data_IF_471237108480
#
_entry.id   IF_471237108480
#
_cell.length_a   1.000
_cell.length_b   1.000
_cell.length_c   1.000
_cell.angle_alpha   90.00
_cell.angle_beta   90.00
_cell.angle_gamma   90.00
#
_symmetry.space_group_name_H-M   'P 1'
#
loop_
_entity.id
_entity.type
_entity.pdbx_description
1 polymer ?
#
# COMPACT_ATOMS: atom_id res chain seq x y z
N UNK A 1 -20.23 -4.62 3.67
CA UNK A 1 -19.53 -4.49 4.07
C UNK A 1 -18.62 -4.27 4.34
N UNK A 2 -18.24 -4.01 4.27
CA UNK A 2 -17.43 -3.48 4.18
C UNK A 2 -16.12 -3.32 4.19
N UNK A 3 -15.37 -3.58 4.24
CA UNK A 3 -14.76 -3.29 4.67
C UNK A 3 -13.53 -3.34 4.60
N UNK A 4 -13.06 -2.94 4.55
CA UNK A 4 -12.45 -2.12 5.01
C UNK A 4 -10.92 -2.60 5.69
N UNK A 5 -10.35 -2.15 5.11
CA UNK A 5 -8.94 -2.28 5.63
C UNK A 5 -8.75 -0.87 5.60
N UNK A 6 -7.85 -0.12 6.35
CA UNK A 6 -7.59 0.94 6.53
C UNK A 6 -6.20 1.00 7.04
N UNK A 7 -4.90 1.23 6.31
CA UNK A 7 -4.14 1.14 7.00
C UNK A 7 -3.35 2.57 7.13
N UNK A 8 -2.49 2.89 8.29
CA UNK A 8 -2.38 3.59 9.06
C UNK A 8 -0.89 4.37 8.96
N UNK A 9 -0.72 5.31 8.95
CA UNK A 9 1.02 5.92 8.90
C UNK A 9 1.41 5.17 9.97
N UNK A 10 2.86 4.18 9.60
CA UNK A 10 4.10 4.01 10.88
C UNK A 10 3.53 2.74 10.48
N UNK A 11 2.78 1.98 9.83
CA UNK A 11 2.19 0.12 10.08
C UNK A 11 3.33 -0.16 9.36
N UNK A 12 3.67 -1.71 9.32
CA UNK A 12 4.22 -2.15 8.23
C UNK A 12 3.09 -3.35 7.85
N UNK A 13 3.55 -3.23 6.40
CA UNK A 13 2.78 -4.12 5.43
C UNK A 13 3.88 -4.84 4.38
N UNK A 14 2.94 -5.77 3.51
CA UNK A 14 4.06 -6.72 2.60
C UNK A 14 3.07 -6.45 1.18
N UNK A 15 4.02 -6.13 0.45
CA UNK A 15 3.45 -6.45 -1.41
C UNK A 15 2.93 -7.66 -1.83
N UNK A 16 1.61 -8.08 -2.15
CA UNK A 16 1.11 -9.18 -2.30
C UNK A 16 1.52 -9.47 -3.92
N UNK A 17 1.83 -8.53 -4.83
CA UNK A 17 2.42 -8.57 -6.48
C UNK A 17 3.57 -9.18 -6.23
N UNK A 18 3.00 -10.40 -7.27
CA UNK A 18 4.40 -10.76 -7.87
C UNK A 18 4.92 -10.31 -8.67
N UNK A 19 6.23 -9.82 -8.58
CA UNK A 19 6.92 -9.19 -9.58
C UNK A 19 8.42 -9.27 -9.57
N UNK A 20 8.92 -9.65 -10.65
CA UNK A 20 10.71 -10.10 -10.47
C UNK A 20 11.68 -8.98 -9.63
N UNK A 21 11.30 -8.20 -9.26
CA UNK A 21 12.21 -6.99 -8.78
C UNK A 21 12.29 -6.86 -7.09
N UNK A 22 13.50 -7.10 -6.69
CA UNK A 22 13.69 -7.28 -5.71
C UNK A 22 13.60 -6.25 -4.88
N UNK A 23 12.90 -4.97 -5.11
CA UNK A 23 12.12 -3.47 -5.16
C UNK A 23 11.13 -4.05 -4.13
N UNK A 24 10.54 -4.84 -4.62
CA UNK A 24 8.91 -5.96 -4.06
C UNK A 24 9.29 -6.57 -2.64
N UNK A 25 9.70 -6.57 -2.66
CA UNK A 25 10.21 -8.39 -1.53
C UNK A 25 10.68 -7.36 -0.52
N UNK A 26 10.08 -7.72 1.04
CA UNK A 26 10.50 -7.44 2.78
C UNK A 26 9.36 -6.44 2.78
N UNK A 27 9.44 -5.41 4.02
CA UNK A 27 8.59 -4.75 4.44
C UNK A 27 8.60 -3.76 4.63
N UNK A 28 7.54 -2.98 3.74
CA UNK A 28 7.08 -1.66 3.11
C UNK A 28 6.32 -0.80 4.64
N UNK A 29 6.92 0.59 5.04
CA UNK A 29 5.97 1.42 5.71
C UNK A 29 5.21 2.39 5.12
N UNK A 30 3.96 2.43 5.82
CA UNK A 30 2.52 2.74 5.32
C UNK A 30 3.01 4.45 5.52
N UNK A 31 3.18 5.27 4.92
CA UNK A 31 2.69 7.01 4.82
C UNK A 31 1.63 7.18 5.16
N UNK A 32 0.91 7.36 4.24
CA UNK A 32 -0.67 7.57 4.37
C UNK A 32 -1.50 6.65 3.31
N UNK A 33 -2.80 6.39 3.53
CA UNK A 33 -3.81 6.41 3.02
C UNK A 33 -4.45 6.96 3.19
N UNK A 34 -4.86 7.35 1.56
CA UNK A 34 -6.19 8.21 1.11
C UNK A 34 -7.22 7.82 0.22
N UNK A 35 -8.03 8.49 -0.08
CA UNK A 35 -8.97 8.43 -0.76
C UNK A 35 -9.02 9.28 -1.82
N UNK A 36 -8.93 9.37 -3.43
CA UNK A 36 -8.64 10.01 -4.24
C UNK A 36 -10.05 10.22 -4.92
N UNK A 37 -11.13 11.34 -5.30
CA UNK A 37 -12.22 11.29 -5.80
C UNK A 37 -11.90 11.67 -7.42
N UNK A 38 -12.73 10.90 -8.03
CA UNK A 38 -12.66 11.12 -9.57
C UNK A 38 -13.90 10.92 -10.03
N UNK A 39 -14.22 11.54 -11.84
CA UNK A 39 -15.21 11.60 -11.63
C UNK A 39 -16.21 10.34 -12.01
N UNK A 40 -15.49 9.37 -12.13
CA UNK A 40 -15.40 8.02 -12.38
C UNK A 40 -16.11 6.84 -10.95
N UNK A 41 -15.54 7.85 -10.28
CA UNK A 41 -15.57 7.09 -8.64
C UNK A 41 -14.45 7.13 -7.79
N UNK A 42 -14.34 6.62 -6.78
CA UNK A 42 -13.59 6.84 -5.65
C UNK A 42 -11.85 5.66 -5.95
N UNK A 43 -10.75 6.41 -5.57
CA UNK A 43 -9.90 5.25 -5.60
C UNK A 43 -9.05 5.49 -4.25
N UNK A 44 -8.77 4.23 -3.92
CA UNK A 44 -7.89 4.27 -2.69
C UNK A 44 -6.43 4.39 -2.24
N UNK A 45 -5.68 4.95 -2.24
CA UNK A 45 -3.95 4.93 -2.63
C UNK A 45 -3.71 4.70 -1.40
N UNK A 46 -2.36 3.79 -0.99
CA UNK A 46 -1.66 4.10 0.20
C UNK A 46 -0.07 4.15 -0.07
N UNK A 47 0.48 5.39 0.10
CA UNK A 47 1.73 5.72 0.04
C UNK A 47 2.68 4.93 1.31
N UNK A 48 3.45 3.90 0.85
CA UNK A 48 4.56 3.28 1.59
C UNK A 48 6.35 3.47 0.93
N UNK A 49 6.80 3.25 1.95
CA UNK A 49 8.19 3.75 1.56
C UNK A 49 9.18 2.39 1.30
N UNK A 50 9.42 2.00 0.40
CA UNK A 50 9.97 0.26 0.41
C UNK A 50 11.14 0.41 0.60
N UNK A 51 11.09 -1.17 0.48
CA UNK A 51 13.10 -0.91 1.33
C UNK A 51 14.18 -0.64 0.95
N UNK A 52 13.94 -0.05 -0.39
CA UNK A 52 15.18 0.72 -1.04
C UNK A 52 15.22 2.09 -1.01
N UNK A 53 13.81 2.53 -0.14
CA UNK A 53 13.92 4.12 0.27
C UNK A 53 13.03 4.88 -0.59
N UNK A 54 12.29 4.11 -1.76
CA UNK A 54 11.20 4.98 -2.81
C UNK A 54 9.91 5.20 -2.35
N UNK A 55 9.28 6.12 -2.14
CA UNK A 55 7.46 5.87 -2.00
C UNK A 55 7.27 5.53 -3.25
N UNK A 56 6.41 4.87 -3.21
CA UNK A 56 5.31 3.93 -4.30
C UNK A 56 4.11 4.05 -3.25
N UNK A 57 3.02 4.44 -4.23
CA UNK A 57 1.27 4.33 -4.04
C UNK A 57 0.91 3.14 -4.66
N UNK A 58 0.60 2.13 -3.68
CA UNK A 58 -0.53 1.10 -3.72
C UNK A 58 -2.14 0.75 -3.67
N UNK A 59 -2.33 0.31 -4.39
CA UNK A 59 -3.93 0.06 -4.00
C UNK A 59 -3.71 -1.07 -3.29
N UNK A 60 -4.53 -0.57 -2.07
CA UNK A 60 -5.31 -1.13 -0.91
C UNK A 60 -5.39 -2.82 -1.06
N UNK A 61 -5.67 -3.46 -1.98
CA UNK A 61 -6.10 -4.65 -2.67
C UNK A 61 -4.44 -5.63 -2.77
N UNK A 62 -3.43 -4.71 -2.72
CA UNK A 62 -2.10 -5.12 -2.89
C UNK A 62 -1.46 -5.71 -1.31
N UNK A 63 -1.50 -4.75 -0.55
CA UNK A 63 -1.15 -4.71 0.26
C UNK A 63 -1.72 -5.82 1.68
N UNK A 64 -0.84 -6.15 2.63
CA UNK A 64 -1.40 -7.20 3.80
C UNK A 64 -0.67 -6.99 4.87
N UNK A 65 -0.84 -7.58 6.42
CA UNK A 65 0.21 -7.42 7.40
C UNK A 65 0.99 -8.60 7.18
N UNK A 66 2.09 -8.20 7.31
CA UNK A 66 2.89 -9.42 7.79
C UNK A 66 2.25 -10.39 8.95
N UNK A 67 2.76 -11.84 8.59
CA UNK A 67 2.26 -12.62 9.53
C UNK A 67 4.12 -12.41 11.13
#
# INVERSE_FOLDING_TARGET
MQRGYTFKSGEIVVVNIQVETDENYGLWLVIEHKAVNYPDGMLEEVACLSPCGTVVAWSPQYLSYPD
#
